data_IF_231717666215
#
_entry.id   IF_231717666215
#
_cell.length_a   1.000
_cell.length_b   1.000
_cell.length_c   1.000
_cell.angle_alpha   90.00
_cell.angle_beta   90.00
_cell.angle_gamma   90.00
#
_symmetry.space_group_name_H-M   'P 1'
#
loop_
_entity.id
_entity.type
_entity.pdbx_description
1 polymer ?
#
# COMPACT_ATOMS: atom_id res chain seq x y z
N UNK A 1 -14.45 -0.75 -1.24
CA UNK A 1 -12.90 -0.78 -0.65
C UNK A 1 -12.43 -1.85 0.28
N UNK A 2 -13.70 -2.35 0.43
CA UNK A 2 -12.80 -3.14 1.46
C UNK A 2 -13.08 -5.10 0.67
N UNK A 3 -13.43 -5.37 -0.41
CA UNK A 3 -13.61 -6.15 -0.92
C UNK A 3 -11.97 -5.90 -2.04
N UNK A 4 -11.56 -4.45 -2.26
CA UNK A 4 -10.12 -4.92 -3.32
C UNK A 4 -9.31 -4.99 -2.27
N UNK A 5 -9.39 -4.38 -0.74
CA UNK A 5 -8.18 -5.13 0.18
C UNK A 5 -8.33 -6.07 0.92
N UNK A 6 -9.33 -6.99 0.81
CA UNK A 6 -9.16 -8.45 0.96
C UNK A 6 -8.21 -9.64 -0.13
N UNK A 7 -8.49 -8.70 -1.70
CA UNK A 7 -8.26 -9.74 -2.80
C UNK A 7 -6.56 -8.90 -2.62
N UNK A 8 -5.95 -7.71 -2.21
CA UNK A 8 -4.60 -7.34 -2.35
C UNK A 8 -3.79 -8.49 -1.19
N UNK A 9 -4.80 -8.35 -0.07
CA UNK A 9 -4.30 -9.00 0.73
C UNK A 9 -3.95 -10.62 0.67
N UNK A 10 -4.61 -11.20 -0.15
CA UNK A 10 -4.01 -12.66 -0.50
C UNK A 10 -3.26 -12.90 -1.81
N UNK A 11 -3.61 -11.80 -2.23
CA UNK A 11 -2.03 -11.25 -3.86
C UNK A 11 -0.78 -11.80 -2.89
N UNK A 12 -0.81 -10.52 -1.79
CA UNK A 12 0.42 -9.79 -1.08
C UNK A 12 0.79 -11.19 -0.46
N UNK A 13 0.00 -11.99 0.63
CA UNK A 13 0.37 -12.99 1.05
C UNK A 13 1.09 -14.26 0.25
N UNK A 14 0.43 -14.12 -1.45
CA UNK A 14 1.64 -14.95 -2.15
C UNK A 14 2.87 -14.51 -2.71
N UNK A 15 2.72 -12.89 -2.92
CA UNK A 15 3.80 -12.69 -3.67
C UNK A 15 4.80 -12.40 -2.02
N UNK A 16 4.57 -12.17 -1.40
CA UNK A 16 5.46 -11.98 0.27
C UNK A 16 5.13 -12.85 1.48
N UNK A 17 5.22 -14.36 0.91
CA UNK A 17 5.07 -15.23 1.99
C UNK A 17 5.97 -15.40 3.38
N UNK A 18 7.05 -14.21 3.54
CA UNK A 18 7.95 -14.47 4.51
C UNK A 18 7.39 -13.06 5.36
N UNK A 19 6.67 -12.08 5.05
CA UNK A 19 6.40 -10.84 5.65
C UNK A 19 5.98 -10.90 6.93
N UNK A 20 5.99 -10.00 7.62
CA UNK A 20 5.76 -9.93 8.98
C UNK A 20 5.31 -8.87 9.31
N UNK A 21 4.48 -8.85 10.19
CA UNK A 21 3.43 -7.85 10.48
C UNK A 21 4.25 -6.48 11.19
N UNK A 22 5.37 -6.77 11.87
CA UNK A 22 6.70 -5.64 12.32
C UNK A 22 7.24 -4.91 11.09
N UNK A 23 7.49 -5.74 9.74
CA UNK A 23 7.72 -5.25 8.74
C UNK A 23 6.83 -4.33 7.83
N UNK A 24 5.89 -4.92 8.12
CA UNK A 24 4.73 -4.33 7.61
C UNK A 24 4.48 -2.80 7.98
N UNK A 25 4.45 -2.72 9.19
CA UNK A 25 3.94 -1.72 9.80
C UNK A 25 5.18 -0.35 10.03
N UNK A 26 6.72 -0.95 9.84
CA UNK A 26 8.01 0.02 9.61
C UNK A 26 7.44 0.38 8.09
N UNK A 27 7.30 -0.43 6.77
CA UNK A 27 7.05 0.18 5.72
C UNK A 27 5.72 1.21 5.66
N UNK A 28 4.60 1.20 6.70
CA UNK A 28 3.51 2.05 6.81
C UNK A 28 4.44 3.66 7.45
N UNK A 29 4.84 3.16 8.50
CA UNK A 29 5.90 4.24 8.95
C UNK A 29 5.72 5.10 7.66
N UNK A 30 7.16 4.11 6.83
CA UNK A 30 7.50 4.83 5.88
C UNK A 30 7.09 5.74 4.94
N UNK A 31 5.93 5.16 4.38
CA UNK A 31 5.17 5.68 3.41
C UNK A 31 3.95 6.93 4.39
N UNK A 32 3.30 6.58 5.46
CA UNK A 32 3.20 7.88 5.92
C UNK A 32 4.20 8.63 5.83
N UNK A 33 5.31 9.39 5.76
CA UNK A 33 6.35 10.00 6.04
C UNK A 33 6.68 10.89 4.72
N UNK A 34 6.63 9.89 3.34
CA UNK A 34 6.06 9.90 2.43
C UNK A 34 5.25 11.01 1.87
N UNK A 35 3.99 10.46 2.28
CA UNK A 35 2.86 11.45 2.44
C UNK A 35 2.76 12.94 2.56
N UNK A 36 3.56 12.58 3.94
CA UNK A 36 3.67 13.93 4.67
C UNK A 36 4.62 14.85 4.08
N UNK A 37 5.30 14.49 3.02
CA UNK A 37 6.50 15.28 1.85
C UNK A 37 5.55 15.12 0.70
N UNK A 38 4.57 14.88 0.52
CA UNK A 38 3.85 15.14 -0.73
C UNK A 38 3.37 16.51 -1.28
N UNK A 39 3.96 16.72 -2.75
CA UNK A 39 3.91 18.07 -3.13
C UNK A 39 2.44 18.49 -3.81
N UNK A 40 1.25 18.77 -3.20
CA UNK A 40 0.19 18.10 -3.91
C UNK A 40 -0.64 17.14 -3.77
N UNK A 41 -1.87 17.19 -4.68
CA UNK A 41 -2.70 16.05 -4.03
C UNK A 41 -2.66 15.23 -5.03
N UNK A 42 -2.62 15.27 -6.41
CA UNK A 42 -1.56 14.30 -7.02
C UNK A 42 -0.75 13.07 -6.25
N UNK A 43 0.15 13.68 -6.10
CA UNK A 43 1.25 13.25 -5.04
C UNK A 43 0.93 12.33 -3.88
N UNK A 44 0.09 13.07 -3.41
CA UNK A 44 -1.06 12.94 -2.05
C UNK A 44 -1.77 11.45 -2.04
N UNK A 45 -2.69 11.32 -3.14
CA UNK A 45 -2.98 10.53 -3.99
C UNK A 45 -2.32 9.19 -3.98
N UNK A 46 -1.28 9.08 -4.68
CA UNK A 46 -0.25 8.54 -5.04
C UNK A 46 0.12 7.79 -3.79
N UNK A 47 0.74 8.50 -2.95
CA UNK A 47 1.01 8.00 -1.23
C UNK A 47 0.01 7.44 -0.77
N UNK A 48 -1.42 8.09 -0.99
CA UNK A 48 -2.43 6.76 -0.04
C UNK A 48 -2.22 5.61 -0.48
N UNK A 49 -2.69 5.66 -2.16
CA UNK A 49 -2.42 4.24 -2.26
C UNK A 49 -1.66 3.09 -1.86
N UNK A 50 -0.34 3.68 -2.44
CA UNK A 50 0.69 2.72 -1.77
C UNK A 50 0.26 2.49 -0.31
N UNK A 51 -0.37 3.47 0.65
CA UNK A 51 -0.33 3.00 2.22
C UNK A 51 -1.58 1.68 2.06
N UNK A 52 -2.52 2.35 1.05
CA UNK A 52 -3.39 1.23 1.14
C UNK A 52 -2.95 -0.27 0.79
N UNK A 53 -1.98 -0.10 0.09
CA UNK A 53 -1.47 -1.42 -0.20
C UNK A 53 -0.41 -1.96 0.73
N UNK A 54 0.14 -1.48 1.61
CA UNK A 54 0.58 -1.65 2.88
C UNK A 54 -0.41 -2.26 4.49
N UNK A 55 -1.39 -1.63 4.26
CA UNK A 55 -2.74 -1.80 5.10
C UNK A 55 -2.69 -3.48 4.69
N UNK A 56 -3.18 -3.65 3.23
CA UNK A 56 -3.50 -5.09 2.63
C UNK A 56 -2.28 -5.94 3.35
N UNK A 57 -1.01 -5.59 3.08
CA UNK A 57 -0.56 -6.97 3.91
C UNK A 57 -0.39 -6.76 5.56
N UNK A 58 -1.06 -5.80 6.25
CA UNK A 58 -1.28 -5.95 7.73
C UNK A 58 -1.89 -6.57 7.98
N UNK A 59 -3.09 -6.41 6.81
CA UNK A 59 -4.63 -7.66 7.24
C UNK A 59 -4.44 -8.60 7.58
N UNK A 60 -3.95 -9.48 6.39
CA UNK A 60 -3.43 -10.81 7.40
C UNK A 60 -2.75 -11.37 8.64
N UNK A 61 -2.32 -9.95 9.16
CA UNK A 61 -2.39 -9.68 10.75
C UNK A 61 -3.04 -9.46 11.76
N UNK A 62 -3.78 -8.59 11.19
CA UNK A 62 -4.25 -7.54 12.30
C UNK A 62 -5.30 -7.32 11.37
N UNK A 63 -6.61 -7.69 10.63
CA UNK A 63 -7.54 -7.51 10.50
C UNK A 63 -8.25 -5.94 10.61
N UNK A 64 -8.50 -5.70 11.73
CA UNK A 64 -9.29 -4.74 12.89
C UNK A 64 -8.53 -3.52 12.51
N UNK A 65 -6.79 -3.24 12.81
CA UNK A 65 -5.89 -2.31 12.52
C UNK A 65 -6.24 -1.63 10.85
N UNK A 66 -6.12 -2.54 10.23
CA UNK A 66 -5.66 -2.31 8.84
C UNK A 66 -6.97 -2.01 8.00
N UNK A 67 -8.95 -2.00 8.41
CA UNK A 67 -9.63 -1.29 8.61
C UNK A 67 -9.47 -0.06 8.67
N UNK A 68 -9.07 0.28 9.99
CA UNK A 68 -8.89 1.38 10.80
C UNK A 68 -8.20 2.21 9.89
N UNK A 69 -7.13 2.21 9.50
CA UNK A 69 -6.47 2.54 8.84
C UNK A 69 -7.08 3.08 7.57
N UNK A 70 -7.48 2.27 7.05
CA UNK A 70 -8.15 2.37 5.48
C UNK A 70 -9.52 3.22 5.75
N UNK A 71 -9.90 2.89 6.71
CA UNK A 71 -11.15 4.37 7.27
C UNK A 71 -10.56 6.05 6.80
N UNK A 72 -9.29 5.82 7.86
CA UNK A 72 -8.49 7.02 7.85
C UNK A 72 -8.01 7.67 6.02
N UNK A 73 -7.52 6.18 5.10
CA UNK A 73 -7.23 6.64 4.10
C UNK A 73 -8.45 7.48 3.34
N UNK A 74 -9.80 6.47 2.98
CA UNK A 74 -10.87 6.96 2.85
C UNK A 74 -11.33 8.29 2.62
N UNK A 75 -11.39 8.74 3.63
CA UNK A 75 -11.39 10.07 4.97
C UNK A 75 -10.73 11.11 4.18
N UNK A 76 -9.66 10.92 3.81
CA UNK A 76 -8.50 11.91 3.32
C UNK A 76 -8.67 11.90 1.64
N UNK A 77 -9.09 10.55 0.86
CA UNK A 77 -9.10 11.09 -0.53
C UNK A 77 -10.59 11.23 -0.79
N UNK A 78 -11.37 11.47 0.24
CA UNK A 78 -12.65 12.33 -0.25
C UNK A 78 -12.56 13.89 -0.26
N UNK A 79 -11.78 14.27 1.06
CA UNK A 79 -11.44 15.21 1.58
C UNK A 79 -11.00 16.05 0.24
N UNK A 80 -9.77 15.32 -0.35
CA UNK A 80 -8.87 15.67 -1.64
C UNK A 80 -9.47 15.43 -2.99
N UNK A 81 -10.91 15.22 -3.06
CA UNK A 81 -11.76 15.23 -3.73
C UNK A 81 -11.45 13.84 -4.84
N UNK A 82 -11.05 13.02 -4.68
CA UNK A 82 -10.45 11.94 -5.63
C UNK A 82 -10.70 10.59 -5.50
N UNK A 83 -12.02 10.38 -4.66
CA UNK A 83 -12.80 9.05 -4.17
C UNK A 83 -13.00 8.71 -5.74
N UNK A 84 -13.45 9.08 -7.08
CA UNK A 84 -13.83 8.50 -8.20
C UNK A 84 -12.46 7.44 -8.76
N UNK A 85 -11.64 8.22 -8.58
CA UNK A 85 -10.38 7.33 -9.37
C UNK A 85 -9.38 7.01 -8.18
N UNK A 86 -9.54 6.45 -6.78
CA UNK A 86 -9.01 6.35 -6.06
C UNK A 86 -8.59 4.81 -6.33
N UNK A 87 -9.91 4.01 -6.35
CA UNK A 87 -9.53 2.39 -6.69
C UNK A 87 -8.42 2.37 -8.29
N UNK A 88 -9.11 2.70 -8.70
CA UNK A 88 -8.04 2.75 -9.77
C UNK A 88 -6.66 2.84 -9.95
N UNK A 89 -5.97 3.67 -9.16
CA UNK A 89 -4.92 4.03 -8.75
C UNK A 89 -4.69 3.11 -7.66
N UNK A 90 -4.95 2.44 -7.00
CA UNK A 90 -4.18 1.20 -6.21
C UNK A 90 -4.37 0.01 -6.98
N UNK A 91 -5.18 -0.23 -7.93
CA UNK A 91 -5.08 -1.14 -8.69
C UNK A 91 -3.87 -1.28 -9.83
N UNK A 92 -3.73 0.33 -10.22
CA UNK A 92 -2.93 0.33 -11.11
C UNK A 92 -1.03 0.23 -10.28
N UNK A 93 -1.22 0.49 -9.30
CA UNK A 93 -0.14 0.49 -8.13
C UNK A 93 0.16 -0.81 -8.03
N UNK A 94 -0.82 -2.01 -7.99
CA UNK A 94 -1.00 -3.19 -7.09
C UNK A 94 -0.01 -3.73 -8.48
N UNK A 95 -0.78 -4.00 -9.49
CA UNK A 95 -0.26 -4.65 -10.55
C UNK A 95 0.76 -4.08 -11.29
N UNK A 96 1.45 -3.48 -10.92
CA UNK A 96 2.95 -2.58 -11.32
C UNK A 96 3.69 -3.33 -10.26
N UNK A 97 3.25 -3.56 -8.82
CA UNK A 97 4.20 -4.00 -7.97
C UNK A 97 4.30 -6.11 -8.27
N UNK A 98 2.96 -6.09 -8.58
CA UNK A 98 3.35 -7.42 -9.27
C UNK A 98 4.44 -8.16 -9.94
N UNK A 99 5.02 -6.79 -10.91
CA UNK A 99 5.75 -7.48 -11.82
C UNK A 99 6.96 -6.88 -11.35
N UNK A 100 7.41 -6.31 -10.42
CA UNK A 100 8.76 -6.00 -10.19
C UNK A 100 9.52 -7.53 -9.57
N UNK A 101 10.76 -7.32 -9.47
CA UNK A 101 11.51 -8.72 -8.83
C UNK A 101 11.40 -8.53 -7.29
N UNK A 102 11.94 -8.72 -6.53
CA UNK A 102 11.53 -8.62 -5.04
C UNK A 102 12.75 -9.51 -4.13
N UNK A 103 13.31 -9.39 -3.74
CA UNK A 103 14.31 -9.96 -2.91
C UNK A 103 13.70 -9.80 -1.09
N UNK A 104 13.84 -10.93 -0.45
CA UNK A 104 14.06 -11.07 1.38
C UNK A 104 15.37 -11.19 1.68
N UNK A 105 15.40 -10.18 2.37
CA UNK A 105 16.72 -9.47 3.02
C UNK A 105 16.70 -8.69 4.31
N UNK A 106 16.89 -9.07 5.30
CA UNK A 106 17.15 -8.44 6.98
C UNK A 106 15.87 -8.45 7.13
N UNK A 107 15.09 -9.24 7.17
CA UNK A 107 13.57 -9.74 7.46
C UNK A 107 12.33 -8.39 6.98
N UNK A 108 13.14 -8.07 5.47
CA UNK A 108 12.20 -7.62 4.90
C UNK A 108 11.95 -7.55 3.07
N UNK A 109 11.39 -7.32 2.41
CA UNK A 109 11.06 -7.51 0.64
C UNK A 109 11.48 -6.14 0.30
N UNK A 110 12.23 -6.49 -0.59
CA UNK A 110 12.97 -5.01 -0.93
C UNK A 110 12.82 -4.93 -2.61
N UNK A 111 12.70 -4.53 -3.84
CA UNK A 111 12.69 -4.33 -5.52
C UNK A 111 14.18 -4.54 -5.28
N UNK A 112 14.25 -4.87 -6.72
CA UNK A 112 15.31 -5.62 -7.17
C UNK A 112 15.82 -4.60 -8.35
N UNK A 113 16.41 -4.37 -9.04
CA UNK A 113 17.02 -3.54 -10.44
C UNK A 113 16.31 -2.24 -10.47
N UNK A 114 16.09 -1.87 -12.08
CA UNK A 114 15.92 -0.64 -12.18
C UNK A 114 14.60 -0.84 -12.54
N UNK A 115 13.50 -0.24 -11.42
CA UNK A 115 11.90 0.42 -11.96
C UNK A 115 11.89 1.66 -12.66
N UNK A 116 11.18 1.82 -13.70
CA UNK A 116 11.14 2.99 -14.03
C UNK A 116 9.45 3.16 -14.03
N UNK A 117 9.04 2.90 -12.96
CA UNK A 117 7.43 3.38 -12.64
C UNK A 117 7.74 5.10 -11.80
N UNK A 118 7.46 5.68 -12.20
CA UNK A 118 7.33 7.01 -11.49
C UNK A 118 6.26 7.32 -11.13
#
# INVERSE_FOLDING_TARGET
>A
MEELLKRISIEHEKLFPKAEVGSQTEKLEEELTELEQAKGSYDAINELADCFIVCAGIYRFAPQVALLCISGIENTVEELGYKAVFLKCIEAKWEFNKTRKWEFKDGKYHHTGTDQYD
#
